data_IF_478958121579
#
_entry.id   IF_478958121579
#
_cell.length_a   1.000
_cell.length_b   1.000
_cell.length_c   1.000
_cell.angle_alpha   90.00
_cell.angle_beta   90.00
_cell.angle_gamma   90.00
#
_symmetry.space_group_name_H-M   'P 1'
#
loop_
_entity.id
_entity.type
_entity.pdbx_description
1 polymer ?
#
# COMPACT_ATOMS: atom_id res chain seq x y z
N UNK A 1 -39.68 -11.96 -25.42
CA UNK A 1 -38.21 -10.74 -25.08
C UNK A 1 -37.76 -10.45 -23.98
N UNK A 2 -38.89 -10.67 -23.13
CA UNK A 2 -38.52 -10.01 -21.58
C UNK A 2 -37.01 -10.69 -21.20
N UNK A 3 -37.49 -12.71 -21.34
CA UNK A 3 -36.96 -13.48 -21.04
C UNK A 3 -34.94 -13.56 -21.68
N UNK A 4 -34.76 -12.63 -22.89
CA UNK A 4 -33.57 -12.36 -23.00
C UNK A 4 -32.60 -11.34 -22.71
N UNK A 5 -33.16 -10.22 -22.05
CA UNK A 5 -32.65 -9.01 -21.44
C UNK A 5 -32.52 -9.23 -19.94
N UNK A 6 -33.32 -10.10 -19.21
CA UNK A 6 -32.66 -11.16 -17.99
C UNK A 6 -31.69 -11.67 -18.18
N UNK A 7 -31.59 -12.70 -18.59
CA UNK A 7 -30.02 -13.73 -19.23
C UNK A 7 -28.89 -13.04 -19.55
N UNK A 8 -29.34 -11.49 -20.34
CA UNK A 8 -28.23 -10.42 -21.02
C UNK A 8 -27.91 -10.09 -19.40
N UNK A 9 -28.99 -9.37 -18.24
CA UNK A 9 -28.26 -8.58 -16.95
C UNK A 9 -27.81 -9.34 -16.64
N UNK A 10 -27.91 -11.14 -16.28
CA UNK A 10 -27.53 -11.64 -15.76
C UNK A 10 -26.31 -12.09 -15.79
N UNK A 11 -25.66 -12.01 -16.95
CA UNK A 11 -24.80 -12.67 -18.71
C UNK A 11 -24.05 -11.03 -17.24
N UNK A 12 -24.18 -10.21 -17.76
CA UNK A 12 -23.24 -8.79 -17.43
C UNK A 12 -22.78 -8.68 -15.57
N UNK A 13 -23.60 -9.03 -14.90
CA UNK A 13 -23.32 -9.22 -13.54
C UNK A 13 -22.63 -10.65 -13.52
N UNK A 14 -22.76 -11.47 -14.39
CA UNK A 14 -22.00 -12.53 -14.41
C UNK A 14 -19.88 -12.49 -14.74
N UNK A 15 -19.90 -11.62 -15.61
CA UNK A 15 -18.64 -10.87 -15.83
C UNK A 15 -18.18 -9.92 -15.05
N UNK A 16 -18.83 -10.12 -13.23
CA UNK A 16 -18.17 -8.94 -12.25
C UNK A 16 -16.82 -9.23 -12.43
N UNK A 17 -16.34 -7.61 -12.73
CA UNK A 17 -15.09 -7.46 -12.71
C UNK A 17 -14.64 -8.51 -11.80
N UNK A 18 -13.57 -9.47 -11.53
CA UNK A 18 -12.74 -9.83 -10.87
C UNK A 18 -11.72 -8.61 -9.91
N UNK A 19 -12.24 -7.72 -9.52
CA UNK A 19 -11.50 -6.70 -8.74
C UNK A 19 -11.00 -7.49 -7.44
N UNK A 20 -10.00 -6.62 -7.06
CA UNK A 20 -9.62 -6.75 -5.33
C UNK A 20 -10.69 -7.17 -4.88
N UNK A 21 -9.94 -8.26 -4.06
CA UNK A 21 -10.99 -8.12 -2.61
C UNK A 21 -10.85 -7.08 -1.51
N UNK A 22 -11.73 -7.49 -1.00
CA UNK A 22 -12.60 -6.16 -0.06
C UNK A 22 -11.78 -6.22 1.04
N UNK A 23 -11.55 -7.05 1.27
CA UNK A 23 -10.11 -7.17 2.91
C UNK A 23 -9.08 -6.58 2.34
N UNK A 24 -8.87 -6.98 1.34
CA UNK A 24 -7.20 -6.71 0.23
C UNK A 24 -7.30 -5.43 -0.03
N UNK A 25 -8.38 -4.35 -0.34
CA UNK A 25 -8.73 -3.17 -0.55
C UNK A 25 -8.66 -2.04 0.66
N UNK A 26 -9.55 -3.14 1.95
CA UNK A 26 -9.65 -2.19 3.26
C UNK A 26 -7.94 -2.30 3.85
N UNK A 27 -7.12 -3.69 3.68
CA UNK A 27 -5.85 -3.68 3.78
C UNK A 27 -4.97 -2.60 3.59
N UNK A 28 -4.81 -2.15 2.02
CA UNK A 28 -4.15 -1.55 1.29
C UNK A 28 -4.54 0.12 1.82
N UNK A 29 -6.14 0.39 2.13
CA UNK A 29 -6.31 1.54 2.51
C UNK A 29 -5.15 1.95 4.25
N UNK A 30 -5.77 0.87 4.98
CA UNK A 30 -5.14 1.01 6.21
C UNK A 30 -3.38 1.38 6.13
N UNK A 31 -2.96 0.39 4.87
CA UNK A 31 -1.54 1.00 4.90
C UNK A 31 -1.19 1.84 4.80
N UNK A 32 -1.72 2.85 3.49
CA UNK A 32 -1.99 4.06 3.16
C UNK A 32 -1.64 5.12 4.47
N UNK A 33 -2.90 5.15 4.95
CA UNK A 33 -2.82 5.42 6.41
C UNK A 33 -1.96 5.44 7.09
N UNK A 34 -1.34 4.31 7.48
CA UNK A 34 0.08 4.23 8.22
C UNK A 34 1.05 5.54 7.66
N UNK A 35 1.23 5.17 5.80
CA UNK A 35 2.42 5.79 5.37
C UNK A 35 2.51 7.70 5.63
N UNK A 36 0.97 7.89 5.42
CA UNK A 36 0.44 8.93 5.99
C UNK A 36 1.11 9.35 7.48
N UNK A 37 0.89 8.92 8.56
CA UNK A 37 0.86 8.76 9.72
C UNK A 37 2.20 9.01 9.86
N UNK A 38 3.19 7.89 9.63
CA UNK A 38 4.72 8.08 9.92
C UNK A 38 5.28 9.13 8.89
N UNK A 39 4.66 10.24 8.21
CA UNK A 39 5.46 11.32 7.70
C UNK A 39 5.80 11.90 8.51
N UNK A 40 7.46 12.18 8.12
CA UNK A 40 7.52 13.40 9.02
C UNK A 40 6.95 14.58 9.01
N UNK A 41 7.11 15.16 10.32
CA UNK A 41 5.87 16.48 11.04
C UNK A 41 6.88 17.91 10.64
N UNK A 42 7.48 18.13 9.62
CA UNK A 42 8.72 19.24 8.66
C UNK A 42 7.86 20.04 8.24
N UNK A 43 7.37 21.38 8.35
CA UNK A 43 6.98 22.48 8.14
C UNK A 43 7.47 22.94 6.50
N UNK A 44 8.25 22.65 6.63
CA UNK A 44 9.14 22.74 4.78
C UNK A 44 9.04 21.60 4.35
N UNK A 45 8.23 20.79 4.66
CA UNK A 45 7.70 19.31 3.24
C UNK A 45 6.04 19.82 2.98
N UNK A 46 5.92 20.61 2.41
CA UNK A 46 4.39 21.28 2.09
C UNK A 46 4.49 19.94 0.95
N UNK A 47 5.22 19.87 0.29
CA UNK A 47 4.93 19.08 -1.20
C UNK A 47 4.92 17.09 -0.55
N UNK A 48 5.18 16.76 0.50
CA UNK A 48 4.60 15.92 1.21
C UNK A 48 3.02 15.87 2.08
N UNK A 49 2.63 16.53 1.42
CA UNK A 49 1.35 16.26 2.00
C UNK A 49 0.10 15.17 1.66
N UNK A 50 -0.18 14.36 2.97
CA UNK A 50 -0.88 13.19 2.99
C UNK A 50 -1.72 13.21 1.25
N UNK A 51 -2.55 14.02 0.82
CA UNK A 51 -2.85 13.63 -0.37
C UNK A 51 -2.52 13.26 -1.57
N UNK A 52 -0.71 13.34 -1.75
CA UNK A 52 0.16 13.21 -2.27
C UNK A 52 0.90 11.61 -2.39
N UNK A 53 0.51 11.09 -1.33
CA UNK A 53 0.83 9.48 -1.16
C UNK A 53 -0.14 8.55 -1.10
N UNK A 54 0.12 8.11 -2.43
CA UNK A 54 -0.63 7.08 -3.07
C UNK A 54 -2.05 7.65 -3.30
N UNK A 55 -1.66 8.75 -4.21
CA UNK A 55 -2.99 9.55 -4.92
C UNK A 55 -4.49 8.85 -5.42
N UNK A 56 -3.91 7.36 -6.10
CA UNK A 56 -5.21 6.78 -6.13
C UNK A 56 -5.62 5.84 -6.13
N UNK A 57 -5.36 5.46 -4.65
CA UNK A 57 -5.90 4.74 -3.52
C UNK A 57 -6.98 5.65 -2.68
N UNK A 58 -7.94 5.04 -3.10
CA UNK A 58 -9.45 5.88 -2.98
C UNK A 58 -10.97 5.12 -2.85
N UNK A 59 -11.50 4.89 -1.54
CA UNK A 59 -12.66 3.92 -1.41
C UNK A 59 -13.30 3.34 -2.25
N UNK A 60 -13.70 4.42 -3.08
CA UNK A 60 -14.85 4.39 -4.28
C UNK A 60 -13.94 3.55 -5.87
N UNK A 61 -12.78 3.29 -5.70
CA UNK A 61 -12.07 2.88 -6.61
C UNK A 61 -11.52 1.10 -6.84
N UNK A 62 -11.49 0.52 -7.86
CA UNK A 62 -10.90 -1.04 -7.91
C UNK A 62 -9.40 -0.64 -7.54
N UNK A 63 -8.67 -1.16 -6.77
CA UNK A 63 -7.69 -1.64 -5.94
C UNK A 63 -6.29 -2.14 -6.93
N UNK A 64 -7.02 -3.26 -7.54
CA UNK A 64 -5.95 -3.68 -8.90
C UNK A 64 -5.99 -2.37 -10.31
N UNK A 65 -6.47 -1.34 -9.94
CA UNK A 65 -6.21 -0.41 -11.03
C UNK A 65 -5.03 0.87 -10.45
N UNK A 66 -4.75 0.31 -8.96
CA UNK A 66 -4.38 1.75 -7.84
C UNK A 66 -2.94 1.20 -8.58
N UNK A 67 -2.27 2.71 -8.20
CA UNK A 67 -0.94 3.04 -8.94
C UNK A 67 0.12 2.25 -7.89
N UNK A 68 1.21 1.30 -8.21
CA UNK A 68 2.07 0.28 -7.18
C UNK A 68 1.50 -1.10 -7.09
N UNK A 69 -0.19 -1.07 -7.21
CA UNK A 69 -0.70 -2.56 -7.07
C UNK A 69 -0.46 -3.25 -8.26
N UNK A 70 -0.49 -4.54 -7.76
CA UNK A 70 -0.61 -5.79 -9.47
C UNK A 70 -1.39 -6.84 -8.89
N UNK A 71 -2.11 -7.00 -9.62
CA UNK A 71 -3.12 -8.09 -9.04
C UNK A 71 -3.11 -9.54 -10.04
N UNK A 72 -3.43 -10.65 -9.46
CA UNK A 72 -3.61 -11.58 -10.32
C UNK A 72 -4.82 -11.43 -11.13
N UNK A 73 -4.60 -11.91 -12.23
CA UNK A 73 -5.47 -11.52 -13.16
C UNK A 73 -7.08 -12.70 -13.45
N UNK A 74 -6.48 -13.79 -12.76
CA UNK A 74 -7.46 -14.86 -12.48
C UNK A 74 -8.17 -15.12 -11.45
N UNK A 75 -7.25 -15.00 -10.31
CA UNK A 75 -7.63 -14.87 -8.89
C UNK A 75 -8.27 -13.40 -8.30
N UNK A 76 -7.83 -12.27 -8.85
CA UNK A 76 -7.99 -11.17 -8.49
C UNK A 76 -7.12 -11.21 -6.77
N UNK A 77 -6.37 -11.21 -6.66
CA UNK A 77 -5.57 -11.51 -5.52
C UNK A 77 -4.71 -10.21 -5.78
N UNK A 78 -3.88 -9.54 -4.71
CA UNK A 78 -3.32 -8.55 -4.89
C UNK A 78 -2.07 -9.46 -4.75
N UNK A 79 -0.71 -9.29 -5.89
CA UNK A 79 0.48 -10.26 -6.08
C UNK A 79 1.33 -9.40 -6.18
N UNK A 80 1.81 -8.16 -6.01
CA UNK A 80 2.71 -7.40 -5.92
C UNK A 80 2.37 -6.20 -5.53
N UNK A 81 3.09 -5.25 -4.69
CA UNK A 81 2.79 -4.45 -3.79
C UNK A 81 4.80 -3.80 -4.04
N UNK A 82 4.57 -2.47 -5.09
CA UNK A 82 5.63 -1.44 -5.20
C UNK A 82 6.23 -0.15 -4.69
N UNK A 83 5.96 -0.10 -3.28
CA UNK A 83 5.87 1.11 -2.11
C UNK A 83 7.16 1.51 -1.87
N UNK A 84 7.86 1.54 -3.03
CA UNK A 84 9.03 2.14 -2.67
C UNK A 84 9.14 3.49 -2.87
N UNK A 85 10.30 4.11 -2.03
CA UNK A 85 10.34 5.52 -2.02
C UNK A 85 8.65 6.89 -1.81
N UNK A 86 8.28 6.49 -1.31
CA UNK A 86 6.65 7.11 -1.16
C UNK A 86 6.70 8.30 -0.40
N UNK A 87 7.70 8.71 0.36
CA UNK A 87 8.50 10.43 0.70
C UNK A 87 8.86 10.56 -0.19
N UNK A 88 9.26 10.36 -1.49
CA UNK A 88 10.11 11.26 -2.20
C UNK A 88 11.25 12.09 -2.02
N UNK A 89 12.33 11.23 -0.87
CA UNK A 89 13.24 12.01 -0.08
C UNK A 89 14.27 12.60 -1.25
N UNK A 90 14.03 13.61 -1.33
CA UNK A 90 15.53 14.04 -2.38
C UNK A 90 16.77 14.11 -1.28
N UNK A 91 18.15 13.70 -2.23
CA UNK A 91 19.00 13.50 -1.24
C UNK A 91 19.89 14.87 -0.24
N UNK A 92 19.50 15.94 -1.36
CA UNK A 92 19.93 17.12 -0.27
C UNK A 92 19.18 17.53 0.55
N UNK A 93 17.93 17.23 0.78
CA UNK A 93 17.23 16.75 2.47
C UNK A 93 17.76 16.00 3.39
N UNK A 94 18.45 14.83 2.79
CA UNK A 94 18.82 13.69 4.17
C UNK A 94 19.94 14.86 5.08
N UNK A 95 20.65 15.21 4.27
CA UNK A 95 21.95 15.91 5.03
C UNK A 95 21.54 17.41 6.16
N UNK A 96 20.28 17.49 6.10
CA UNK A 96 19.91 18.36 7.00
C UNK A 96 18.91 17.87 7.93
N UNK A 97 18.60 16.65 7.96
CA UNK A 97 17.95 15.10 9.46
C UNK A 97 19.03 14.74 9.57
N UNK A 98 18.94 14.57 11.05
CA UNK A 98 19.33 13.43 12.07
C UNK A 98 18.13 12.21 11.10
N UNK A 99 18.39 11.43 10.39
CA UNK A 99 17.85 10.13 9.91
C UNK A 99 17.22 9.10 10.95
N UNK A 100 18.13 9.57 12.29
CA UNK A 100 16.83 9.18 13.22
C UNK A 100 15.75 9.64 13.68
N UNK A 101 15.45 10.59 13.50
CA UNK A 101 14.19 11.35 14.17
C UNK A 101 13.18 10.57 12.35
N UNK A 102 13.80 10.63 11.66
CA UNK A 102 12.65 10.38 10.45
C UNK A 102 11.98 8.97 10.40
N UNK A 103 12.93 7.33 11.17
CA UNK A 103 12.97 6.16 11.12
C UNK A 103 11.48 6.15 11.72
N UNK A 104 10.54 4.86 11.22
CA UNK A 104 9.36 4.94 11.95
C UNK A 104 9.32 2.84 11.67
N UNK A 105 8.11 2.65 12.30
CA UNK A 105 8.32 1.36 11.99
C UNK A 105 7.22 0.94 12.03
N UNK A 106 6.74 -0.45 11.09
CA UNK A 106 5.72 -0.41 10.19
C UNK A 106 5.06 -1.80 11.09
N UNK A 107 3.59 -1.97 10.97
CA UNK A 107 3.04 -2.94 11.39
C UNK A 107 2.79 -4.06 10.46
N UNK A 108 3.45 -5.16 10.90
CA UNK A 108 3.67 -6.27 9.49
C UNK A 108 1.80 -6.88 9.67
N UNK A 109 1.12 -7.01 10.91
CA UNK A 109 -0.36 -7.37 10.91
C UNK A 109 -0.66 -6.71 9.30
N UNK A 110 -0.63 -6.10 8.71
CA UNK A 110 -1.22 -4.86 7.66
C UNK A 110 -0.94 -5.98 6.08
N UNK A 111 -0.05 -7.18 6.42
CA UNK A 111 -0.09 -7.96 5.49
C UNK A 111 -0.99 -9.26 5.77
N UNK A 112 -1.46 -9.65 6.60
CA UNK A 112 -2.09 -10.71 6.69
C UNK A 112 -3.30 -11.19 6.22
N UNK A 113 -3.72 -9.86 5.33
CA UNK A 113 -4.64 -9.89 4.29
C UNK A 113 -4.30 -10.42 2.98
N UNK A 114 -3.04 -10.39 2.65
CA UNK A 114 -2.64 -10.74 1.37
C UNK A 114 -2.33 -11.92 1.06
N UNK A 115 -3.05 -12.88 0.74
CA UNK A 115 -3.00 -14.12 0.60
C UNK A 115 -2.26 -14.75 -0.37
N UNK A 116 -1.92 -13.60 -1.69
CA UNK A 116 -1.56 -14.27 -2.61
C UNK A 116 0.21 -13.76 -3.04
N UNK A 117 0.29 -12.41 -1.64
CA UNK A 117 1.42 -11.61 -2.12
C UNK A 117 2.83 -12.69 -2.30
N UNK A 118 3.28 -11.93 -3.35
CA UNK A 118 4.76 -13.16 -3.39
C UNK A 118 5.29 -11.70 -3.89
N UNK A 119 5.58 -10.36 -3.80
CA UNK A 119 6.61 -9.16 -3.83
C UNK A 119 6.07 -8.21 -3.19
N UNK A 120 7.16 -7.32 -2.64
CA UNK A 120 6.81 -6.37 -1.73
C UNK A 120 7.78 -5.70 -1.84
N UNK A 121 7.87 -4.31 -2.05
CA UNK A 121 9.21 -3.66 -1.76
C UNK A 121 8.84 -2.48 -1.36
N UNK A 122 9.66 -2.20 -0.09
CA UNK A 122 9.35 -1.01 0.89
C UNK A 122 10.56 -0.47 0.74
N UNK A 123 11.30 -0.34 -0.12
CA UNK A 123 12.80 0.45 -0.16
C UNK A 123 12.64 1.84 -0.02
N UNK A 124 13.83 2.81 0.54
CA UNK A 124 13.67 3.95 0.71
C UNK A 124 12.24 4.78 0.95
N UNK A 125 12.07 3.93 2.62
CA UNK A 125 10.58 4.37 3.45
C UNK A 125 11.15 5.29 4.87
N UNK A 126 12.62 5.20 5.01
CA UNK A 126 12.99 5.05 6.36
C UNK A 126 12.32 4.26 7.71
N UNK A 127 11.69 3.29 6.79
CA UNK A 127 11.57 2.18 7.72
C UNK A 127 12.73 1.12 8.69
N UNK A 128 12.73 1.18 9.65
CA UNK A 128 13.57 1.06 10.89
C UNK A 128 13.77 -0.35 11.82
N UNK A 129 12.31 -0.89 10.95
CA UNK A 129 11.91 -1.94 11.56
C UNK A 129 10.38 -2.30 11.18
N UNK A 130 9.98 -3.30 12.26
CA UNK A 130 8.74 -3.41 12.11
C UNK A 130 8.22 -4.27 13.87
N UNK A 131 6.68 -4.49 14.17
CA UNK A 131 6.01 -4.26 15.22
C UNK A 131 5.24 -5.65 14.76
N UNK A 132 5.49 -6.80 15.70
CA UNK A 132 4.88 -7.72 15.46
C UNK A 132 3.15 -7.75 16.06
N UNK A 133 2.88 -8.92 15.99
CA UNK A 133 1.73 -9.32 16.58
C UNK A 133 1.40 -9.47 17.78
N UNK A 134 2.37 -9.11 18.72
CA UNK A 134 2.59 -8.91 20.19
C UNK A 134 2.70 -7.89 20.59
N UNK A 135 2.98 -6.41 19.37
CA UNK A 135 3.67 -5.36 19.67
C UNK A 135 4.54 -4.90 20.09
N UNK A 136 5.67 -6.36 19.76
CA UNK A 136 7.40 -6.46 20.14
C UNK A 136 8.01 -5.56 18.81
N UNK A 137 9.00 -4.67 19.28
CA UNK A 137 9.69 -3.96 18.24
C UNK A 137 10.89 -4.77 17.83
N UNK A 138 11.17 -5.13 16.80
CA UNK A 138 11.73 -5.88 15.76
C UNK A 138 12.70 -4.61 14.97
N UNK A 139 13.88 -4.48 15.57
CA UNK A 139 14.83 -3.39 14.40
C UNK A 139 15.28 -4.00 13.34
N UNK A 140 15.82 -2.96 12.90
CA UNK A 140 16.44 -3.30 11.30
C UNK A 140 17.79 -2.52 10.84
N UNK A 141 19.02 -2.93 10.62
CA UNK A 141 19.97 -2.88 11.42
C UNK A 141 20.45 -2.32 9.44
N UNK A 142 19.70 -2.61 8.25
CA UNK A 142 20.15 -2.28 7.30
C UNK A 142 18.64 -2.07 6.37
N UNK A 143 19.09 -1.27 5.60
CA UNK A 143 17.51 -0.15 4.91
C UNK A 143 17.35 -0.67 3.54
N UNK A 144 17.69 -1.69 3.27
CA UNK A 144 17.87 -2.52 1.96
C UNK A 144 17.02 -3.86 2.26
N UNK A 145 16.02 -3.99 1.55
CA UNK A 145 14.73 -5.06 1.60
C UNK A 145 14.83 -4.81 0.02
N UNK A 146 15.14 -6.85 -0.57
CA UNK A 146 14.44 -7.62 -1.34
C UNK A 146 14.08 -8.50 -0.78
N UNK A 147 12.91 -8.91 -0.94
CA UNK A 147 11.90 -10.13 -0.44
C UNK A 147 12.36 -10.68 -1.94
#
# INVERSE_FOLDING_TARGET
MKWLLWGLIVLVHLHGHRGCFEEERVGLLEMKEEFVRSTPNVTFLDHLLPSRVLPSWVDDSECCEWERVTCNSTTGHVTHLFLHNLWEFDNELVDYFDLKDMVWFLNVSLFETFKELRSLDLSFNAIGGWIDHKGMLIYIFSVSYYL
#
